data_IF_375622427241
#
_entry.id   IF_375622427241
#
_cell.length_a   1.000
_cell.length_b   1.000
_cell.length_c   1.000
_cell.angle_alpha   90.00
_cell.angle_beta   90.00
_cell.angle_gamma   90.00
#
_symmetry.space_group_name_H-M   'P 1'
#
loop_
_entity.id
_entity.type
_entity.pdbx_description
1 polymer ?
#
# COMPACT_ATOMS: atom_id res chain seq x y z
N UNK A 1 -14.08 25.94 -2.36
CA UNK A 1 -13.81 24.73 -2.79
C UNK A 1 -13.83 23.67 -2.05
N UNK A 2 -14.95 22.99 -2.20
CA UNK A 2 -14.89 21.29 -1.26
C UNK A 2 -13.67 20.42 -1.68
N UNK A 3 -12.95 20.58 -1.12
CA UNK A 3 -11.30 19.28 -1.09
C UNK A 3 -12.48 18.00 -0.61
N UNK A 4 -12.00 17.20 -1.65
CA UNK A 4 -13.02 15.59 -1.18
C UNK A 4 -12.51 15.24 0.09
N UNK A 5 -13.04 14.74 0.87
CA UNK A 5 -12.43 14.11 2.14
C UNK A 5 -11.20 13.27 1.96
N UNK A 6 -9.82 14.06 2.21
CA UNK A 6 -8.66 12.66 2.29
C UNK A 6 -9.09 11.99 3.16
N UNK A 7 -9.15 10.56 2.57
CA UNK A 7 -9.22 9.75 4.13
C UNK A 7 -7.81 8.97 4.14
N UNK A 8 -7.47 9.32 4.95
CA UNK A 8 -6.24 9.25 5.56
C UNK A 8 -5.66 7.35 5.88
N UNK A 9 -5.12 7.05 5.31
CA UNK A 9 -4.57 5.38 5.45
C UNK A 9 -3.63 5.65 7.14
N UNK A 10 -4.30 5.11 8.19
CA UNK A 10 -3.79 4.89 9.42
C UNK A 10 -3.68 3.25 9.31
N UNK A 11 -3.30 2.61 10.70
CA UNK A 11 -2.60 1.03 10.84
C UNK A 11 -3.83 0.34 10.71
N UNK A 12 -4.95 0.66 11.33
CA UNK A 12 -6.11 0.01 11.17
C UNK A 12 -6.68 0.08 9.67
N UNK A 13 -6.76 0.67 8.83
CA UNK A 13 -6.96 1.17 7.39
C UNK A 13 -5.88 -0.09 6.52
N UNK A 14 -4.65 -0.01 7.07
CA UNK A 14 -3.41 -0.61 6.90
C UNK A 14 -3.56 -2.14 7.11
N UNK A 15 -4.01 -2.38 7.86
CA UNK A 15 -4.33 -3.97 8.53
C UNK A 15 -5.73 -4.32 8.16
N UNK A 16 -6.84 -3.83 7.97
CA UNK A 16 -7.80 -4.30 7.20
C UNK A 16 -8.03 -4.59 5.55
N UNK A 17 -6.77 -3.93 4.86
CA UNK A 17 -6.31 -4.09 3.83
C UNK A 17 -5.09 -5.30 3.66
N UNK A 18 -4.31 -5.25 4.83
CA UNK A 18 -3.79 -6.37 4.51
C UNK A 18 -4.37 -8.04 4.55
N UNK A 19 -5.36 -8.28 5.62
CA UNK A 19 -6.58 -9.18 5.59
C UNK A 19 -6.64 -9.66 4.53
N UNK A 20 -7.37 -8.46 3.55
CA UNK A 20 -8.36 -8.95 1.90
C UNK A 20 -6.95 -9.16 1.29
N UNK A 21 -5.61 -8.79 1.24
CA UNK A 21 -4.77 -9.16 0.14
C UNK A 21 -4.63 -10.81 0.84
N UNK A 22 -4.86 -11.30 2.12
CA UNK A 22 -4.55 -12.68 2.56
C UNK A 22 -5.67 -13.36 2.04
N UNK A 23 -6.56 -12.74 1.54
CA UNK A 23 -7.89 -13.41 1.07
C UNK A 23 -7.41 -13.81 0.09
N UNK A 24 -7.09 -12.92 -0.75
CA UNK A 24 -6.47 -12.54 -2.44
C UNK A 24 -5.21 -13.66 -2.87
N UNK A 25 -4.33 -13.53 -1.78
CA UNK A 25 -3.14 -14.12 -2.38
C UNK A 25 -3.15 -15.59 -1.22
N UNK A 26 -3.29 -16.70 -1.71
CA UNK A 26 -3.43 -17.88 -0.69
C UNK A 26 -2.03 -18.85 -0.94
N UNK A 27 -0.66 -18.34 -1.51
CA UNK A 27 0.13 -18.40 -1.43
C UNK A 27 1.20 -18.46 -0.62
N UNK A 28 1.66 -19.34 0.15
CA UNK A 28 2.59 -19.84 1.06
C UNK A 28 4.02 -18.78 0.74
N UNK A 29 4.40 -18.63 1.69
CA UNK A 29 6.12 -18.06 1.58
C UNK A 29 6.19 -16.80 1.00
N UNK A 30 4.96 -15.66 0.96
CA UNK A 30 4.83 -14.11 1.04
C UNK A 30 6.01 -13.73 0.91
N UNK A 31 6.93 -12.82 0.28
CA UNK A 31 7.56 -11.55 0.67
C UNK A 31 7.22 -10.55 -0.02
N UNK A 32 6.91 -9.67 1.06
CA UNK A 32 6.09 -8.36 1.20
C UNK A 32 7.39 -7.11 1.02
N UNK A 33 6.97 -6.32 -0.17
CA UNK A 33 7.74 -5.13 0.10
C UNK A 33 7.00 -3.82 0.09
N UNK A 34 7.29 -3.10 1.48
CA UNK A 34 6.75 -1.94 1.06
C UNK A 34 7.52 -0.83 1.77
N UNK A 35 7.03 0.53 2.03
CA UNK A 35 7.93 1.54 2.59
C UNK A 35 7.60 1.49 3.87
N UNK A 36 8.66 2.43 4.77
CA UNK A 36 8.49 2.59 5.73
C UNK A 36 7.58 3.33 6.57
N UNK A 37 6.66 3.65 5.86
CA UNK A 37 5.59 4.47 6.57
C UNK A 37 5.02 4.31 7.76
N UNK A 38 5.00 5.38 8.66
CA UNK A 38 3.97 4.43 10.05
C UNK A 38 3.19 4.18 10.03
N UNK A 39 2.30 3.95 9.18
CA UNK A 39 0.96 2.47 9.34
C UNK A 39 1.25 1.47 9.03
N UNK A 40 2.23 1.17 8.01
CA UNK A 40 2.84 0.00 7.78
C UNK A 40 4.13 -0.89 8.75
N UNK A 41 4.82 0.04 9.79
CA UNK A 41 5.63 -0.09 10.80
C UNK A 41 4.85 -0.18 12.02
N UNK A 42 3.64 -0.14 12.53
CA UNK A 42 3.04 -0.31 13.60
C UNK A 42 3.11 -1.54 14.02
N UNK A 43 2.81 -1.34 15.41
CA UNK A 43 3.02 -2.83 16.10
C UNK A 43 2.25 -3.72 15.61
N UNK A 44 0.88 -3.44 15.59
CA UNK A 44 -0.25 -3.96 15.33
C UNK A 44 -0.08 -4.66 13.64
N UNK A 45 0.19 -4.05 12.70
CA UNK A 45 0.65 -4.47 11.50
C UNK A 45 1.57 -5.42 11.75
N UNK A 46 2.99 -5.39 11.98
CA UNK A 46 3.97 -6.09 11.96
C UNK A 46 3.23 -7.55 12.64
N UNK A 47 2.55 -7.56 13.63
CA UNK A 47 1.86 -8.52 14.53
C UNK A 47 0.81 -9.59 13.88
N UNK A 48 0.26 -8.57 12.71
CA UNK A 48 -0.41 -9.32 11.38
C UNK A 48 0.38 -9.80 10.65
N UNK A 49 1.25 -9.26 9.89
CA UNK A 49 2.33 -9.99 9.17
C UNK A 49 2.97 -10.89 9.72
N UNK A 50 3.17 -11.27 11.01
CA UNK A 50 3.68 -12.60 11.13
C UNK A 50 2.71 -13.39 11.32
N UNK A 51 1.54 -13.33 11.85
CA UNK A 51 0.41 -14.25 12.14
C UNK A 51 0.07 -14.74 10.69
N UNK A 52 0.30 -13.88 9.61
CA UNK A 52 0.32 -14.49 8.16
C UNK A 52 1.16 -15.39 7.86
N UNK A 53 2.44 -15.36 8.39
CA UNK A 53 3.61 -15.65 8.46
C UNK A 53 3.96 -15.32 6.99
N UNK A 54 4.46 -14.10 6.89
CA UNK A 54 4.95 -12.94 5.26
C UNK A 54 6.08 -12.76 5.66
N UNK A 55 7.26 -12.81 5.15
CA UNK A 55 8.56 -12.01 5.19
C UNK A 55 8.26 -10.55 4.65
N UNK A 56 8.68 -9.70 5.33
CA UNK A 56 9.18 -8.21 5.04
C UNK A 56 10.11 -7.99 4.37
N UNK A 57 10.40 -7.48 3.53
CA UNK A 57 11.64 -6.87 3.04
C UNK A 57 12.22 -5.82 3.45
N UNK A 58 13.21 -5.92 3.98
CA UNK A 58 14.01 -4.84 4.64
C UNK A 58 14.06 -3.62 3.66
N UNK A 59 13.78 -2.32 4.17
CA UNK A 59 13.64 -1.41 3.20
C UNK A 59 14.69 0.02 3.62
N UNK A 60 15.33 -0.11 2.62
CA UNK A 60 16.68 1.15 3.69
C UNK A 60 15.51 2.43 3.31
N UNK A 61 15.35 3.43 4.59
CA UNK A 61 15.04 4.79 4.71
C UNK A 61 15.05 5.76 3.22
N UNK A 62 14.14 5.84 2.65
CA UNK A 62 14.25 6.59 1.61
C UNK A 62 14.84 6.73 0.33
N UNK A 63 14.38 4.87 -0.28
CA UNK A 63 14.97 4.13 -1.32
C UNK A 63 13.65 4.28 -2.17
N UNK A 64 12.94 5.55 -2.89
CA UNK A 64 11.60 5.28 -4.00
C UNK A 64 12.48 4.72 -4.63
N UNK A 65 13.52 4.42 -5.10
CA UNK A 65 13.82 4.31 -6.46
C UNK A 65 13.69 2.46 -6.32
N UNK A 66 14.03 1.70 -5.62
CA UNK A 66 14.26 0.69 -4.81
C UNK A 66 12.92 -0.35 -5.22
N UNK A 67 11.75 0.76 -4.82
CA UNK A 67 10.24 0.01 -4.53
C UNK A 67 9.57 -0.02 -5.93
N UNK A 68 9.46 -1.39 -6.60
CA UNK A 68 9.33 -1.80 -8.13
C UNK A 68 7.37 -0.75 -8.15
N UNK A 69 6.66 -0.91 -7.09
CA UNK A 69 5.67 0.38 -7.72
C UNK A 69 5.90 1.70 -8.29
N UNK A 70 7.07 2.41 -7.13
CA UNK A 70 7.74 3.60 -7.61
C UNK A 70 8.42 4.01 -8.90
N UNK A 71 9.25 3.41 -9.09
CA UNK A 71 10.08 3.34 -10.34
C UNK A 71 9.13 3.00 -11.65
N UNK A 72 8.64 1.61 -11.55
CA UNK A 72 7.68 0.90 -12.72
C UNK A 72 6.53 1.51 -13.05
N UNK A 73 5.04 0.82 -11.64
CA UNK A 73 3.96 0.50 -11.90
C UNK A 73 3.46 2.22 -11.99
N UNK A 74 4.20 2.89 -10.92
CA UNK A 74 3.63 4.39 -11.13
C UNK A 74 3.27 5.52 -12.05
N UNK A 75 4.86 4.99 -13.02
CA UNK A 75 4.90 6.37 -14.16
C UNK A 75 4.02 5.59 -15.02
N UNK A 76 4.40 4.44 -15.13
CA UNK A 76 3.55 3.70 -16.62
C UNK A 76 1.95 4.14 -16.17
N UNK A 77 1.35 4.21 -14.96
CA UNK A 77 -0.14 4.94 -14.59
C UNK A 77 -0.22 6.26 -14.55
N UNK A 78 0.55 6.68 -14.54
CA UNK A 78 0.52 8.26 -14.57
C UNK A 78 0.25 8.47 -15.75
N UNK A 79 0.84 7.79 -17.40
CA UNK A 79 0.73 8.14 -18.29
C UNK A 79 -0.37 7.55 -18.45
N UNK A 80 -0.66 6.60 -18.32
CA UNK A 80 -2.26 5.94 -18.42
C UNK A 80 -3.48 6.50 -18.06
N UNK A 81 -3.36 7.43 -16.65
CA UNK A 81 -4.25 8.50 -16.05
C UNK A 81 -4.12 9.98 -16.93
N UNK A 82 -3.20 9.96 -17.80
CA UNK A 82 -3.00 11.47 -18.22
C UNK A 82 -4.00 11.68 -19.36
N UNK A 83 -5.00 12.87 -18.74
CA UNK A 83 -5.93 12.79 -20.20
C UNK A 83 -7.38 12.23 -20.08
N UNK A 84 -7.53 11.29 -18.77
CA UNK A 84 -8.92 11.08 -18.06
C UNK A 84 -9.36 11.98 -16.96
N UNK A 85 -10.20 12.10 -17.25
CA UNK A 85 -11.34 12.98 -16.47
C UNK A 85 -12.48 12.54 -16.11
N UNK A 86 -12.10 12.09 -14.43
CA UNK A 86 -12.69 11.26 -13.46
C UNK A 86 -14.12 12.40 -13.12
N UNK A 87 -15.11 12.09 -12.90
CA UNK A 87 -16.16 13.06 -12.69
C UNK A 87 -16.22 12.58 -10.91
N UNK A 88 -16.13 13.45 -10.27
CA UNK A 88 -16.14 13.01 -8.48
C UNK A 88 -17.96 12.81 -8.94
N UNK A 89 -17.97 11.88 -8.11
CA UNK A 89 -19.67 11.63 -7.33
C UNK A 89 -19.76 12.20 -6.69
N UNK A 90 -20.49 13.06 -6.34
CA UNK A 90 -20.66 13.88 -5.18
C UNK A 90 -21.43 13.44 -4.27
N UNK A 91 -21.90 13.45 -2.96
CA UNK A 91 -22.24 12.57 -1.86
C UNK A 91 -23.61 11.51 -2.39
#
# INVERSE_FOLDING_TARGET
QEVGLRKTIDAAVSCQSLRRLRIAILTPGIFLTHDNARPHNAVVTQLLLEQFKWNVSDHLPYSPDLARSDFRLFPDFKNWLGGQSFQKNGP
#
